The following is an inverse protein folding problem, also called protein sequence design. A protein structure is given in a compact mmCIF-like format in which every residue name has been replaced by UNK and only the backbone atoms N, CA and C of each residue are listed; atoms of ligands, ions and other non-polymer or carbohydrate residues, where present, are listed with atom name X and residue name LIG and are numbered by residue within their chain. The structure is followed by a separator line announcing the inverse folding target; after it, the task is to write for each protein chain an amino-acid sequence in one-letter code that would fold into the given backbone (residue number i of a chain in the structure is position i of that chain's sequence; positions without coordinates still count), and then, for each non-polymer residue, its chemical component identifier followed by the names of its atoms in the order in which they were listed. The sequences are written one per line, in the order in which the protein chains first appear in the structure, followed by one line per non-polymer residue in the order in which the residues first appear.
data_IF_435269102511
#
_entry.id   IF_435269102511
#
_cell.length_a   1.000
_cell.length_b   1.000
_cell.length_c   1.000
_cell.angle_alpha   90.00
_cell.angle_beta   90.00
_cell.angle_gamma   90.00
#
_symmetry.space_group_name_H-M   'P 1'
#
loop_
_entity.id
_entity.type
_entity.pdbx_description
1 polymer ?
#
# COMPACT_ATOMS: atom_id res chain seq x y z
N UNK A 1 -12.63 -17.07 0.51
CA UNK A 1 -12.82 -16.52 -0.69
C UNK A 1 -11.25 -16.21 -0.74
N UNK A 2 -11.14 -16.73 -2.00
CA UNK A 2 -9.32 -16.49 -2.92
C UNK A 2 -9.66 -15.87 -4.12
N UNK A 3 -9.00 -15.13 -5.02
CA UNK A 3 -9.30 -14.40 -6.02
C UNK A 3 -9.89 -13.19 -6.06
N UNK A 4 -9.81 -12.45 -4.74
CA UNK A 4 -9.73 -10.73 -5.06
C UNK A 4 -8.78 -10.80 -6.20
N UNK A 5 -9.17 -9.67 -6.62
CA UNK A 5 -8.48 -8.60 -8.07
C UNK A 5 -8.30 -7.49 -7.29
N UNK A 6 -6.78 -7.45 -7.47
CA UNK A 6 -6.32 -6.23 -6.73
C UNK A 6 -5.50 -5.20 -7.66
N UNK A 7 -5.68 -3.88 -7.70
CA UNK A 7 -4.59 -3.13 -8.37
C UNK A 7 -3.83 -2.17 -7.25
N UNK A 8 -2.85 -1.82 -8.08
CA UNK A 8 -1.92 -0.72 -7.65
C UNK A 8 -2.12 0.50 -7.40
N UNK A 9 -2.36 1.77 -7.17
CA UNK A 9 -2.88 2.72 -7.12
C UNK A 9 -1.66 3.93 -6.46
N UNK A 10 -1.16 4.76 -7.25
CA UNK A 10 -0.67 5.70 -6.93
C UNK A 10 -1.12 6.66 -5.86
N UNK A 11 -0.58 6.86 -5.01
CA UNK A 11 -1.22 7.60 -3.33
C UNK A 11 0.34 8.42 -2.64
N UNK A 12 -0.48 9.81 -2.18
CA UNK A 12 0.43 11.00 -1.72
C UNK A 12 0.25 11.39 -0.55
N UNK A 13 -1.15 11.04 0.06
CA UNK A 13 -1.84 12.02 1.33
C UNK A 13 -2.89 11.41 0.96
N UNK A 14 -4.09 11.85 2.05
CA UNK A 14 -5.31 12.02 2.03
C UNK A 14 -6.09 10.84 2.69
N UNK A 15 -7.30 10.42 2.84
CA UNK A 15 -8.16 9.52 3.52
C UNK A 15 -7.74 8.00 2.80
N UNK A 16 -7.77 7.16 3.43
CA UNK A 16 -7.65 5.67 3.42
C UNK A 16 -9.00 5.47 3.02
N UNK A 17 -9.24 4.37 1.62
CA UNK A 17 -10.82 4.14 1.08
C UNK A 17 -10.52 2.77 1.81
N UNK A 18 -12.10 2.28 2.27
CA UNK A 18 -12.36 1.53 2.57
C UNK A 18 -11.98 0.02 1.21
N UNK A 19 -11.48 0.08 0.16
CA UNK A 19 -11.09 -0.77 -0.75
C UNK A 19 -9.51 -1.21 -0.18
N UNK A 20 -8.98 -0.45 0.49
CA UNK A 20 -7.45 -0.77 0.47
C UNK A 20 -7.15 -2.18 1.47
N UNK A 21 -6.15 -2.57 0.93
CA UNK A 21 -6.13 -4.19 1.71
C UNK A 21 -5.51 -3.79 3.01
N UNK A 22 -6.32 -4.40 3.89
CA UNK A 22 -5.65 -4.37 5.25
C UNK A 22 -5.15 -5.31 5.63
N UNK A 23 -3.83 -5.14 6.22
CA UNK A 23 -3.14 -6.67 6.84
C UNK A 23 -3.29 -6.60 8.33
N UNK A 24 -3.90 -5.82 9.05
CA UNK A 24 -4.36 -5.49 10.34
C UNK A 24 -4.76 -4.21 10.77
N UNK A 25 -5.62 -3.75 11.77
CA UNK A 25 -6.60 -2.66 12.01
C UNK A 25 -4.98 -1.22 11.91
N UNK A 26 -5.98 -0.79 11.10
CA UNK A 26 -4.52 0.64 10.99
C UNK A 26 -3.44 0.26 9.86
N UNK A 27 -3.36 -0.63 9.70
CA UNK A 27 -2.18 -1.33 8.59
C UNK A 27 -2.70 -1.86 7.41
N UNK A 28 -1.95 -0.77 6.05
CA UNK A 28 -2.47 -1.29 4.81
C UNK A 28 -0.95 -2.13 4.24
N UNK A 29 -1.18 -2.50 3.14
CA UNK A 29 0.18 -2.70 2.11
C UNK A 29 0.65 -1.60 0.78
N UNK A 30 1.78 -0.84 1.37
CA UNK A 30 2.61 0.12 0.33
C UNK A 30 3.40 -0.60 -0.61
N UNK A 31 3.67 -0.14 -1.93
CA UNK A 31 4.80 -0.32 -2.92
C UNK A 31 5.54 1.31 -3.29
N UNK A 32 6.91 0.60 -3.06
CA UNK A 32 7.80 1.68 -3.03
C UNK A 32 8.89 1.47 -4.30
N UNK A 33 8.65 2.03 -5.63
CA UNK A 33 9.38 2.09 -6.38
C UNK A 33 10.89 2.73 -6.07
N UNK A 34 11.78 1.83 -5.48
CA UNK A 34 13.84 1.99 -5.23
C UNK A 34 14.31 1.01 -6.22
N UNK A 35 15.62 1.91 -7.30
CA UNK A 35 16.51 1.04 -7.78
C UNK A 35 15.91 0.69 -9.09
N UNK A 36 15.09 0.94 -9.45
CA UNK A 36 14.13 -0.56 -10.41
C UNK A 36 13.42 -1.63 -9.52
N UNK A 37 13.95 -1.93 -8.12
CA UNK A 37 13.00 -2.95 -7.69
C UNK A 37 11.80 -2.11 -7.16
N UNK A 38 10.49 -2.91 -6.88
CA UNK A 38 9.40 -2.65 -6.05
C UNK A 38 9.14 -3.53 -4.96
N UNK A 39 9.15 -2.21 -4.14
CA UNK A 39 9.99 -2.91 -2.54
C UNK A 39 8.85 -2.50 -1.81
N UNK A 40 7.85 -3.77 -1.01
CA UNK A 40 6.64 -3.90 -0.09
C UNK A 40 7.03 -3.23 1.26
N UNK A 41 5.82 -2.31 1.42
CA UNK A 41 6.11 -2.22 3.06
C UNK A 41 4.84 -1.97 3.66
N UNK A 42 4.90 -1.62 4.94
CA UNK A 42 3.72 -1.51 5.89
C UNK A 42 3.07 -0.33 5.89
N UNK A 43 2.07 0.65 4.95
CA UNK A 43 1.41 1.38 5.57
C UNK A 43 0.51 1.82 6.99
N UNK A 44 1.16 2.26 7.95
CA UNK A 44 0.70 2.45 9.22
C UNK A 44 -0.17 4.00 9.66
N UNK A 45 -1.51 3.91 9.99
CA UNK A 45 -2.31 5.24 10.57
C UNK A 45 -1.50 5.47 11.96
N UNK A 46 -1.75 6.66 12.03
CA UNK A 46 -2.68 8.10 11.47
C UNK A 46 -1.56 8.79 10.42
N UNK A 47 -0.39 8.40 10.16
CA UNK A 47 0.67 9.10 8.95
C UNK A 47 0.65 8.69 7.59
N UNK A 48 0.20 7.57 7.59
CA UNK A 48 -0.22 6.64 5.99
C UNK A 48 1.31 6.86 5.44
N UNK A 49 2.39 6.36 5.93
CA UNK A 49 3.79 6.47 5.16
C UNK A 49 4.13 5.04 4.88
N UNK A 50 4.23 4.31 3.95
CA UNK A 50 4.57 3.39 3.49
C UNK A 50 5.96 3.14 3.87
N UNK A 51 6.16 2.22 4.85
CA UNK A 51 7.74 1.86 5.74
C UNK A 51 8.47 0.25 4.69
N UNK A 52 9.69 0.75 4.17
CA UNK A 52 10.01 -0.56 3.49
C UNK A 52 11.75 -0.57 4.40
N UNK A 53 12.16 -2.00 4.26
CA UNK A 53 13.12 -2.24 4.32
C UNK A 53 14.24 -1.95 3.41
N UNK A 54 15.57 -1.39 3.49
CA UNK A 54 16.70 -1.03 2.44
C UNK A 54 17.68 -1.38 3.39
N UNK A 55 18.45 -2.51 3.08
CA UNK A 55 19.44 -2.59 3.51
C UNK A 55 20.24 -3.02 5.17
N UNK A 56 18.64 -3.73 5.64
CA UNK A 56 18.51 -3.90 7.16
C UNK A 56 17.99 -2.66 7.83
N UNK A 57 17.49 -1.55 7.10
CA UNK A 57 16.97 -0.33 8.02
C UNK A 57 15.32 0.47 7.30
N UNK A 58 14.92 0.56 8.23
CA UNK A 58 13.44 1.07 7.65
C UNK A 58 13.43 2.28 7.51
N UNK A 59 13.09 2.62 6.27
CA UNK A 59 12.91 3.96 5.55
C UNK A 59 10.95 4.08 5.09
N UNK A 60 10.88 5.33 5.22
CA UNK A 60 9.00 5.96 5.38
C UNK A 60 9.15 6.74 4.27
N UNK A 61 8.27 6.39 3.15
CA UNK A 61 8.23 7.45 2.51
C UNK A 61 6.49 7.78 2.03
N UNK A 62 6.78 9.17 1.49
CA UNK A 62 5.22 9.64 1.54
C UNK A 62 4.76 9.20 -0.06
N UNK A 63 5.00 9.31 -0.87
CA UNK A 63 4.72 8.64 -2.15
C UNK A 63 5.04 7.53 -2.32
N UNK A 64 3.99 6.53 -2.85
CA UNK A 64 4.09 5.06 -2.84
C UNK A 64 3.10 4.84 -3.97
N UNK A 65 2.49 3.04 -4.09
CA UNK A 65 1.59 2.55 -4.32
C UNK A 65 0.48 2.16 -3.64
N UNK A 66 -0.31 2.29 -3.59
CA UNK A 66 -1.14 1.79 -1.76
C UNK A 66 -1.97 0.75 -2.95
N UNK A 67 -1.75 -0.39 -2.28
CA UNK A 67 -2.98 -1.85 -2.48
C UNK A 67 -4.53 -1.49 -2.57
N UNK A 68 -5.09 -1.84 -3.93
CA UNK A 68 -6.30 -1.47 -3.09
C UNK A 68 -7.15 -2.82 -4.39
N UNK A 69 -8.36 -3.00 -3.64
CA UNK A 69 -9.39 -4.02 -4.13
C UNK A 69 -10.03 -3.52 -5.26
N UNK A 70 -9.64 -4.33 -6.66
CA UNK A 70 -10.20 -3.75 -7.74
C UNK A 70 -11.48 -3.30 -7.80
N UNK A 71 -12.16 -2.43 -8.42
CA UNK A 71 -14.02 -2.59 -8.17
C UNK A 71 -14.51 -3.80 -8.91
N UNK A 72 -15.34 -3.68 -8.00
CA UNK A 72 -16.47 -5.42 -8.82
C UNK A 72 -17.05 -4.78 -9.63
N UNK A 73 -16.48 -5.18 -11.13
CA UNK A 73 -17.52 -4.57 -12.09
C UNK A 73 -18.72 -4.88 -12.07
N UNK A 74 -19.99 -4.06 -11.48
CA UNK A 74 -21.34 -5.53 -10.96
C UNK A 74 -21.71 -5.48 -12.61
N UNK A 75 -22.05 -6.99 -13.31
CA UNK A 75 -22.98 -7.37 -13.92
C UNK A 75 -24.12 -7.87 -13.90
#
# INVERSE_FOLDING_TARGET
MCNAEVQWMAWRGGSISERAVRVAAGVHVGRVHYRGDHLLGAVHEPHYRCHVIIFGRPFAFNCYELLMLAESNGN
#
